data_IF_507343216065
#
_entry.id   IF_507343216065
#
_cell.length_a   1.000
_cell.length_b   1.000
_cell.length_c   1.000
_cell.angle_alpha   90.00
_cell.angle_beta   90.00
_cell.angle_gamma   90.00
#
_symmetry.space_group_name_H-M   'P 1'
#
loop_
_entity.id
_entity.type
_entity.pdbx_description
1 polymer ?
#
# COMPACT_ATOMS: atom_id res chain seq x y z
N UNK A 1 -29.12 -13.98 -5.71
CA UNK A 1 -28.55 -12.96 -6.52
C UNK A 1 -27.78 -11.97 -5.96
N UNK A 2 -27.97 -11.99 -5.10
CA UNK A 2 -27.25 -11.06 -3.95
C UNK A 2 -26.19 -11.08 -3.43
N UNK A 3 -25.67 -12.39 -3.38
CA UNK A 3 -24.01 -13.02 -2.04
C UNK A 3 -22.88 -12.59 -3.76
N UNK A 4 -22.90 -13.00 -5.08
CA UNK A 4 -22.16 -12.74 -5.90
C UNK A 4 -22.23 -11.09 -6.26
N UNK A 5 -22.91 -10.59 -6.06
CA UNK A 5 -22.81 -8.94 -6.29
C UNK A 5 -22.08 -8.07 -4.67
N UNK A 6 -22.17 -8.85 -3.72
CA UNK A 6 -21.15 -8.51 -2.49
C UNK A 6 -19.77 -9.01 -2.30
N UNK A 7 -19.54 -10.30 -3.21
CA UNK A 7 -18.56 -10.82 -2.87
C UNK A 7 -18.13 -11.06 -4.09
N UNK A 8 -18.42 -10.51 -5.34
CA UNK A 8 -17.90 -11.01 -6.86
C UNK A 8 -16.15 -10.75 -6.87
N UNK A 9 -16.07 -9.56 -5.69
CA UNK A 9 -14.55 -8.97 -6.24
C UNK A 9 -13.53 -10.24 -5.32
N UNK A 10 -13.97 -10.62 -4.13
CA UNK A 10 -13.38 -11.84 -3.74
C UNK A 10 -13.07 -12.65 -4.02
N UNK A 11 -14.37 -12.87 -5.61
CA UNK A 11 -14.48 -14.23 -6.49
C UNK A 11 -13.17 -14.65 -7.41
N UNK A 12 -13.02 -13.10 -8.18
CA UNK A 12 -11.99 -12.56 -8.66
C UNK A 12 -10.75 -12.63 -8.57
N UNK A 13 -10.96 -11.94 -6.95
CA UNK A 13 -9.14 -12.16 -6.91
C UNK A 13 -8.10 -13.47 -6.25
N UNK A 14 -9.86 -14.35 -6.35
CA UNK A 14 -9.62 -15.92 -5.65
C UNK A 14 -9.07 -16.50 -6.73
N UNK A 15 -9.67 -16.28 -8.48
CA UNK A 15 -9.44 -16.78 -9.24
C UNK A 15 -8.19 -16.43 -9.75
N UNK A 16 -8.34 -15.04 -9.77
CA UNK A 16 -6.86 -14.32 -10.23
C UNK A 16 -5.21 -15.58 -9.77
N UNK A 17 -5.58 -15.34 -8.23
CA UNK A 17 -4.55 -15.54 -7.45
C UNK A 17 -4.36 -17.63 -7.95
N UNK A 18 -5.69 -18.09 -7.82
CA UNK A 18 -5.39 -19.56 -8.32
C UNK A 18 -4.57 -19.76 -9.52
N UNK A 19 -5.10 -18.69 -10.39
CA UNK A 19 -4.45 -18.55 -12.06
C UNK A 19 -3.27 -18.23 -11.62
N UNK A 20 -3.02 -17.25 -10.73
CA UNK A 20 -1.05 -17.12 -10.77
C UNK A 20 -0.47 -18.44 -10.11
N UNK A 21 -1.07 -18.74 -9.22
CA UNK A 21 0.09 -19.73 -8.69
C UNK A 21 -0.24 -21.06 -8.86
N UNK A 22 -1.01 -21.58 -10.09
CA UNK A 22 -1.24 -22.26 -10.74
C UNK A 22 -0.23 -22.18 -12.18
N UNK A 23 -0.36 -20.73 -12.56
CA UNK A 23 1.23 -20.37 -13.80
C UNK A 23 2.40 -20.71 -13.01
N UNK A 24 2.36 -19.97 -11.31
CA UNK A 24 3.88 -20.35 -11.21
C UNK A 24 4.54 -22.09 -10.93
N UNK A 25 3.67 -22.70 -11.01
CA UNK A 25 3.99 -24.20 -10.78
C UNK A 25 4.21 -24.66 -12.11
N UNK A 26 3.32 -24.78 -13.17
CA UNK A 26 4.11 -25.24 -13.93
C UNK A 26 4.75 -24.66 -14.74
N UNK A 27 5.00 -22.96 -14.48
CA UNK A 27 6.70 -22.65 -14.45
C UNK A 27 8.02 -22.61 -14.29
N UNK A 28 7.66 -23.07 -13.26
CA UNK A 28 8.77 -23.78 -11.84
C UNK A 28 8.79 -25.56 -12.51
N UNK A 29 7.88 -26.12 -12.19
CA UNK A 29 7.81 -27.17 -12.81
C UNK A 29 8.34 -27.34 -14.08
N UNK A 30 8.26 -27.27 -14.78
CA UNK A 30 9.39 -27.06 -16.46
C UNK A 30 10.21 -26.42 -15.95
N UNK A 31 10.96 -25.49 -15.41
CA UNK A 31 12.88 -24.99 -15.27
C UNK A 31 13.33 -26.18 -14.38
N UNK A 32 12.71 -26.91 -13.23
CA UNK A 32 13.19 -28.09 -12.48
C UNK A 32 13.32 -29.14 -13.33
N UNK A 33 12.56 -29.61 -14.27
CA UNK A 33 12.45 -30.67 -14.85
C UNK A 33 13.76 -30.33 -16.19
N UNK A 34 13.51 -29.45 -16.58
CA UNK A 34 15.10 -28.83 -17.72
C UNK A 34 16.22 -29.08 -16.86
N UNK A 35 15.98 -28.36 -15.21
CA UNK A 35 17.26 -28.45 -14.81
C UNK A 35 18.20 -29.74 -14.62
N UNK A 36 16.79 -30.99 -14.37
CA UNK A 36 17.35 -32.16 -14.20
C UNK A 36 17.74 -32.55 -15.25
N UNK A 37 17.03 -33.14 -16.44
CA UNK A 37 17.36 -33.19 -17.47
C UNK A 37 18.66 -32.28 -18.14
N UNK A 38 19.26 -31.33 -17.76
CA UNK A 38 20.66 -30.74 -17.99
C UNK A 38 21.59 -31.34 -16.97
N UNK A 39 21.57 -32.47 -16.20
CA UNK A 39 22.28 -33.00 -15.14
C UNK A 39 22.28 -34.37 -15.39
N UNK A 40 21.46 -34.61 -16.21
CA UNK A 40 21.44 -36.57 -16.34
C UNK A 40 20.36 -37.04 -15.14
N UNK A 41 19.92 -35.78 -14.50
CA UNK A 41 19.25 -36.40 -13.33
C UNK A 41 17.42 -36.75 -13.45
N UNK A 42 17.26 -38.22 -13.00
CA UNK A 42 15.72 -38.62 -13.30
C UNK A 42 15.01 -37.37 -12.85
N UNK A 43 14.00 -36.98 -13.13
CA UNK A 43 12.96 -36.02 -12.29
C UNK A 43 12.08 -37.22 -11.11
N UNK A 44 12.48 -36.68 -10.25
CA UNK A 44 11.24 -36.56 -9.17
C UNK A 44 10.90 -35.46 -8.05
N UNK A 45 9.48 -36.13 -7.66
CA UNK A 45 8.67 -35.04 -6.96
C UNK A 45 9.00 -35.04 -5.39
N UNK A 46 9.66 -35.54 -4.97
CA UNK A 46 10.46 -35.59 -3.94
C UNK A 46 11.42 -33.81 -3.68
N UNK A 47 11.97 -33.68 -4.52
CA UNK A 47 12.90 -32.68 -4.65
C UNK A 47 12.21 -31.31 -5.17
N UNK A 48 10.98 -31.79 -6.42
CA UNK A 48 10.32 -30.80 -6.61
C UNK A 48 9.28 -30.03 -5.78
N UNK A 49 8.82 -30.25 -4.65
CA UNK A 49 7.53 -29.78 -3.86
C UNK A 49 8.47 -28.93 -2.97
N UNK A 50 9.69 -29.72 -2.20
CA UNK A 50 10.27 -28.41 -1.20
C UNK A 50 10.68 -27.44 -2.49
N UNK A 51 11.41 -27.15 -3.61
CA UNK A 51 11.58 -26.03 -3.78
C UNK A 51 10.56 -25.13 -4.29
N UNK A 52 9.60 -25.69 -4.73
CA UNK A 52 8.12 -24.96 -4.99
C UNK A 52 7.75 -24.51 -3.24
N UNK A 53 7.77 -25.30 -2.63
CA UNK A 53 7.44 -24.79 -1.10
C UNK A 53 8.17 -23.06 -0.79
N UNK A 54 9.04 -23.59 -0.88
CA UNK A 54 10.44 -22.75 -0.51
C UNK A 54 9.77 -21.40 -1.21
N UNK A 55 10.47 -21.44 -2.61
CA UNK A 55 10.11 -20.30 -3.27
C UNK A 55 8.82 -19.57 -3.35
N UNK A 56 7.75 -20.52 -2.91
CA UNK A 56 6.43 -19.56 -2.77
C UNK A 56 6.63 -19.24 -1.44
N UNK A 57 6.68 -20.05 -0.07
CA UNK A 57 7.41 -19.34 0.91
C UNK A 57 7.88 -18.14 0.95
N UNK A 58 8.83 -17.66 0.72
CA UNK A 58 10.20 -16.81 -0.17
C UNK A 58 9.58 -15.79 -0.27
N UNK A 59 8.53 -15.86 -1.68
CA UNK A 59 8.24 -15.03 -2.41
C UNK A 59 6.87 -14.44 -1.08
N UNK A 60 5.97 -14.77 -0.51
CA UNK A 60 5.68 -14.59 0.36
C UNK A 60 5.77 -13.58 1.77
N UNK A 61 7.02 -14.29 2.24
CA UNK A 61 7.67 -13.79 3.38
C UNK A 61 8.28 -12.06 3.07
N UNK A 62 8.57 -12.35 2.17
CA UNK A 62 9.28 -10.87 1.39
C UNK A 62 8.22 -9.87 1.20
N UNK A 63 6.86 -10.40 0.44
CA UNK A 63 5.75 -9.38 0.21
C UNK A 63 4.93 -9.07 1.85
N UNK A 64 4.82 -9.94 2.70
CA UNK A 64 4.56 -9.50 3.82
C UNK A 64 5.49 -8.98 4.51
N UNK A 65 6.72 -8.95 4.68
CA UNK A 65 7.70 -7.69 5.22
C UNK A 65 7.73 -6.73 4.49
N UNK A 66 7.65 -6.96 3.48
CA UNK A 66 7.26 -5.32 2.47
C UNK A 66 6.05 -4.39 2.70
N UNK A 67 5.02 -5.31 2.84
CA UNK A 67 3.80 -4.22 3.38
C UNK A 67 3.92 -4.00 4.70
N UNK A 68 4.12 -4.59 6.26
CA UNK A 68 4.68 -4.14 7.14
C UNK A 68 5.40 -2.73 6.93
N UNK A 69 6.71 -2.96 5.71
CA UNK A 69 7.88 -1.98 6.13
C UNK A 69 7.08 -0.89 5.57
N UNK A 70 6.57 -0.76 4.44
CA UNK A 70 5.80 0.70 3.77
C UNK A 70 4.63 0.78 4.71
N UNK A 71 3.73 0.33 5.35
CA UNK A 71 2.80 0.44 6.23
C UNK A 71 3.59 1.64 7.68
N UNK A 72 4.62 0.44 7.83
CA UNK A 72 5.37 1.70 8.88
C UNK A 72 5.48 3.06 8.20
N UNK A 73 6.11 2.97 7.11
CA UNK A 73 6.62 4.49 6.44
C UNK A 73 5.54 4.99 6.42
N UNK A 74 4.13 4.56 6.19
CA UNK A 74 3.38 5.55 5.69
C UNK A 74 2.87 5.93 6.99
N UNK A 75 2.56 5.22 7.99
CA UNK A 75 2.42 5.64 9.16
C UNK A 75 3.61 6.44 10.21
N UNK A 76 4.43 6.39 10.05
CA UNK A 76 5.48 7.43 10.21
C UNK A 76 5.58 8.37 9.67
N UNK A 77 5.42 8.23 8.03
CA UNK A 77 5.05 9.79 7.32
C UNK A 77 4.11 10.74 7.37
N UNK A 78 3.01 9.99 7.75
CA UNK A 78 1.64 10.30 8.64
C UNK A 78 1.83 11.50 9.57
N UNK A 79 2.40 10.51 10.34
CA UNK A 79 2.74 11.26 11.92
C UNK A 79 3.59 12.50 12.16
N UNK A 80 4.60 12.13 11.22
CA UNK A 80 5.51 13.29 10.75
C UNK A 80 5.03 14.64 10.11
N UNK A 81 3.93 14.55 9.40
CA UNK A 81 3.39 15.33 8.39
C UNK A 81 2.60 15.78 9.01
N UNK A 82 1.59 14.98 9.88
CA UNK A 82 0.40 16.32 10.85
C UNK A 82 0.60 16.91 11.70
N UNK A 83 1.74 15.95 12.45
CA UNK A 83 2.70 16.49 13.46
C UNK A 83 2.97 18.78 12.91
N UNK A 84 3.80 18.71 11.44
CA UNK A 84 4.17 19.47 11.20
C UNK A 84 2.55 20.53 10.48
N UNK A 85 1.69 20.15 10.01
CA UNK A 85 0.43 20.45 9.47
C UNK A 85 -0.69 21.30 11.26
N UNK A 86 -0.14 20.65 12.02
CA UNK A 86 -0.98 21.26 13.83
C UNK A 86 -0.25 22.75 13.97
N UNK A 87 1.07 22.56 14.00
CA UNK A 87 1.95 23.75 14.35
C UNK A 87 1.62 24.52 12.88
N UNK A 88 1.89 24.73 11.64
CA UNK A 88 1.44 25.28 10.90
C UNK A 88 -0.07 26.01 11.35
N UNK A 89 -0.51 25.16 10.99
CA UNK A 89 -2.26 25.58 11.12
C UNK A 89 -2.47 26.41 12.34
N UNK A 90 -1.54 26.56 13.30
CA UNK A 90 -2.10 26.99 14.80
C UNK A 90 -1.21 28.34 14.11
N UNK A 91 -0.24 28.66 13.71
CA UNK A 91 0.65 29.86 13.20
C UNK A 91 -0.46 30.60 11.98
N UNK A 92 -0.81 30.58 11.43
CA UNK A 92 -1.65 30.63 10.24
C UNK A 92 -2.76 31.37 11.02
N UNK A 93 -3.29 30.51 11.81
CA UNK A 93 -4.59 30.95 12.80
C UNK A 93 -4.16 32.40 13.34
N UNK A 94 -3.57 32.54 14.08
CA UNK A 94 -2.98 33.19 14.70
C UNK A 94 -2.10 34.68 14.21
N UNK A 95 -2.11 34.56 13.14
CA UNK A 95 -1.45 35.45 12.11
C UNK A 95 -2.91 36.22 11.53
N UNK A 96 -3.88 35.28 11.49
CA UNK A 96 -5.10 36.15 10.96
C UNK A 96 -6.13 36.84 11.66
N UNK A 97 -5.90 35.76 13.10
CA UNK A 97 -6.38 36.72 14.23
C UNK A 97 -5.64 38.08 14.66
N UNK A 98 -4.28 38.66 14.74
CA UNK A 98 -3.84 39.66 14.82
C UNK A 98 -4.01 40.78 13.02
N UNK A 99 -4.54 39.76 12.23
CA UNK A 99 -4.69 41.12 11.04
C UNK A 99 -5.85 41.54 11.73
N UNK A 100 -6.89 40.47 12.15
CA UNK A 100 -8.36 41.06 12.23
C UNK A 100 -8.57 41.79 13.15
N UNK A 101 -7.44 42.07 14.24
CA UNK A 101 -7.04 42.61 15.59
C UNK A 101 -7.02 44.32 15.03
N UNK A 102 -6.37 43.91 13.99
CA UNK A 102 -5.36 45.78 13.51
C UNK A 102 -6.84 46.11 12.67
N UNK A 103 -7.45 45.18 12.17
CA UNK A 103 -8.36 45.80 10.68
C UNK A 103 -9.89 46.42 11.06
N UNK A 104 -10.27 45.70 12.19
CA UNK A 104 -11.88 45.80 12.79
C UNK A 104 -11.88 47.15 13.42
N UNK A 105 -10.51 47.43 14.07
CA UNK A 105 -10.16 49.08 14.66
C UNK A 105 -10.12 50.15 13.68
N UNK A 106 -9.40 49.95 12.62
CA UNK A 106 -9.53 50.42 11.48
C UNK A 106 -10.78 50.95 10.51
N UNK A 107 -11.67 49.94 10.11
CA UNK A 107 -12.57 50.10 9.83
C UNK A 107 -14.11 50.70 10.28
N UNK A 108 -13.91 50.77 11.68
CA UNK A 108 -14.18 51.19 12.95
C UNK A 108 -13.72 52.76 12.67
N UNK A 109 -12.81 53.10 12.01
CA UNK A 109 -12.60 54.63 12.30
C UNK A 109 -12.54 55.30 10.89
N UNK A 110 -12.66 54.88 9.70
CA UNK A 110 -13.18 55.06 8.82
C UNK A 110 -14.39 56.00 8.41
N UNK A 111 -14.21 57.08 7.74
CA UNK A 111 -15.75 58.20 7.89
C UNK A 111 -16.20 57.70 6.96
N UNK A 112 -17.55 57.24 6.86
CA UNK A 112 -18.60 56.35 5.91
C UNK A 112 -18.63 57.62 5.19
N UNK A 113 -18.79 57.47 3.84
CA UNK A 113 -18.88 58.12 2.70
C UNK A 113 -20.62 58.44 2.96
N UNK A 114 -20.94 60.07 2.71
CA UNK A 114 -21.49 60.47 2.89
C UNK A 114 -22.08 60.92 1.60
N UNK A 115 -23.15 59.95 0.51
CA UNK A 115 -23.50 60.30 -0.91
C UNK A 115 -24.35 61.15 -0.92
#
# INVERSE_FOLDING_TARGET
MTHFRRWGAVYVLLMLFLGSWAAQFFTQLIEYRNAQHDHGQPFEWSGYWPDFLASTFENWQSEWLQLVFQAILLLGAKHWIFRVDAENTERIEAKIDDLRAYLVPLERQRPVPHD
#
